data_IF_319218031214
#
_entry.id   IF_319218031214
#
_cell.length_a   1.000
_cell.length_b   1.000
_cell.length_c   1.000
_cell.angle_alpha   90.00
_cell.angle_beta   90.00
_cell.angle_gamma   90.00
#
_symmetry.space_group_name_H-M   'P 1'
#
loop_
_entity.id
_entity.type
_entity.pdbx_description
1 polymer ?
#
# COMPACT_ATOMS: atom_id res chain seq x y z
N UNK A 1 -24.20 16.87 8.18
CA UNK A 1 -23.60 16.56 6.81
C UNK A 1 -22.69 15.25 7.52
N UNK A 2 -23.40 14.15 6.72
CA UNK A 2 -22.76 13.04 7.16
C UNK A 2 -21.49 12.41 6.68
N UNK A 3 -20.41 13.04 6.73
CA UNK A 3 -18.90 13.10 6.03
C UNK A 3 -18.60 13.15 7.19
N UNK A 4 -18.54 11.77 7.83
CA UNK A 4 -17.89 11.19 9.15
C UNK A 4 -16.46 10.70 8.63
N UNK A 5 -15.52 12.14 9.53
CA UNK A 5 -13.95 12.31 9.51
C UNK A 5 -13.72 10.91 8.18
N UNK A 6 -13.64 11.05 7.09
CA UNK A 6 -12.66 10.62 6.45
C UNK A 6 -11.42 10.65 6.53
N UNK A 7 -10.59 9.42 6.57
CA UNK A 7 -8.94 9.51 6.58
C UNK A 7 -8.63 9.68 5.16
N UNK A 8 -8.69 10.77 5.38
CA UNK A 8 -7.74 11.31 3.62
C UNK A 8 -6.61 10.71 3.47
N UNK A 9 -6.05 10.13 3.97
CA UNK A 9 -4.62 9.57 4.02
C UNK A 9 -4.24 8.87 5.82
N UNK A 10 -3.90 7.23 5.26
CA UNK A 10 -3.47 6.53 6.18
C UNK A 10 -2.65 6.14 6.11
N UNK A 11 -1.35 6.20 6.92
CA UNK A 11 -0.26 5.50 7.06
C UNK A 11 -0.10 4.88 7.90
N UNK A 12 0.71 3.51 7.64
CA UNK A 12 0.67 2.06 8.12
C UNK A 12 2.51 1.49 7.92
N UNK A 13 2.89 0.31 8.84
CA UNK A 13 3.58 -0.52 8.68
C UNK A 13 3.21 -2.04 8.88
N UNK A 14 3.64 -2.43 8.02
CA UNK A 14 2.58 -4.09 8.31
C UNK A 14 4.33 -4.66 8.18
N UNK A 15 4.29 -6.04 8.14
CA UNK A 15 5.14 -7.02 8.47
C UNK A 15 4.80 -7.71 7.19
N UNK A 16 3.36 -7.72 6.97
CA UNK A 16 2.93 -8.72 5.99
C UNK A 16 1.92 -8.76 4.98
N UNK A 17 2.28 -8.58 3.91
CA UNK A 17 1.13 -8.07 2.64
C UNK A 17 -0.28 -8.34 2.77
N UNK A 18 -0.14 -9.48 3.49
CA UNK A 18 -1.57 -9.69 3.30
C UNK A 18 -2.61 -9.15 4.43
N UNK A 19 -1.97 -8.58 5.54
CA UNK A 19 -2.48 -7.71 6.61
C UNK A 19 -2.92 -6.17 5.87
N UNK A 20 -2.60 -5.92 4.84
CA UNK A 20 -3.01 -5.26 3.69
C UNK A 20 -4.69 -5.07 3.62
N UNK A 21 -4.53 -6.30 2.68
CA UNK A 21 -5.76 -6.41 1.92
C UNK A 21 -6.91 -6.61 3.25
N UNK A 22 -6.35 -7.12 4.01
CA UNK A 22 -7.75 -7.53 5.13
C UNK A 22 -8.06 -5.84 5.51
N UNK A 23 -6.83 -5.45 6.04
CA UNK A 23 -7.49 -3.76 6.05
C UNK A 23 -7.66 -2.52 5.04
N UNK A 24 -7.92 -2.57 3.49
CA UNK A 24 -8.48 -2.34 2.50
C UNK A 24 -9.97 -2.90 2.37
N UNK A 25 -9.90 -3.74 2.34
CA UNK A 25 -11.24 -4.73 2.34
C UNK A 25 -12.57 -4.06 3.94
N UNK A 26 -11.52 -3.91 5.14
CA UNK A 26 -12.61 -2.91 6.19
C UNK A 26 -12.78 -1.79 5.99
N UNK A 27 -11.80 -1.16 5.26
CA UNK A 27 -11.85 0.25 5.72
C UNK A 27 -12.54 0.85 4.24
N UNK A 28 -13.74 0.88 4.50
CA UNK A 28 -14.74 1.72 3.09
C UNK A 28 -14.90 3.02 3.25
N UNK A 29 -13.89 3.90 4.39
CA UNK A 29 -13.90 5.83 4.48
C UNK A 29 -12.49 5.67 4.06
N UNK A 30 -11.63 4.89 3.70
CA UNK A 30 -10.26 5.55 3.48
C UNK A 30 -9.86 6.33 1.49
N UNK A 31 -9.69 6.87 1.52
CA UNK A 31 -9.33 7.21 0.26
C UNK A 31 -7.84 7.10 -0.27
N UNK A 32 -7.00 7.44 0.48
CA UNK A 32 -5.58 6.93 0.38
C UNK A 32 -5.07 6.16 1.22
N UNK A 33 -4.34 5.31 1.13
CA UNK A 33 -3.37 4.72 2.00
C UNK A 33 -1.87 4.60 2.04
N UNK A 34 -0.87 4.86 2.01
CA UNK A 34 0.10 4.70 2.43
C UNK A 34 0.75 3.31 3.44
N UNK A 35 1.30 2.51 2.65
CA UNK A 35 2.02 1.28 3.59
C UNK A 35 3.60 1.04 3.45
N UNK A 36 4.67 0.87 4.25
CA UNK A 36 5.51 0.07 4.39
C UNK A 36 5.66 -1.19 4.69
N UNK A 37 5.76 -2.20 3.77
CA UNK A 37 5.96 -3.56 4.24
C UNK A 37 7.25 -4.36 4.24
N UNK A 38 6.95 -4.84 5.60
CA UNK A 38 8.69 -5.44 5.52
C UNK A 38 8.92 -7.04 5.17
N UNK A 39 7.92 -7.40 4.19
CA UNK A 39 7.98 -8.45 3.10
C UNK A 39 9.07 -7.64 2.20
N UNK A 40 9.09 -6.42 2.14
CA UNK A 40 9.74 -5.96 0.95
C UNK A 40 11.18 -5.55 1.49
N UNK A 41 11.66 -5.60 2.82
CA UNK A 41 12.68 -5.02 3.89
C UNK A 41 13.52 -6.69 3.77
N UNK A 42 14.87 -6.57 2.67
CA UNK A 42 15.98 -6.88 3.17
C UNK A 42 17.48 -6.30 2.74
N UNK A 43 18.48 -6.07 3.34
CA UNK A 43 19.39 -5.42 3.79
C UNK A 43 19.71 -3.95 2.84
N UNK A 44 20.01 -2.86 2.99
CA UNK A 44 20.13 -1.88 1.55
C UNK A 44 20.89 -1.75 1.11
N UNK A 45 21.78 -2.99 1.05
CA UNK A 45 22.88 -3.23 -0.19
C UNK A 45 22.32 -3.99 -1.71
N UNK A 46 21.75 -3.98 -1.63
CA UNK A 46 21.16 -4.90 -3.16
C UNK A 46 20.10 -4.21 -3.72
N UNK A 47 20.50 -3.76 -5.32
CA UNK A 47 19.26 -3.34 -5.89
C UNK A 47 18.24 -4.22 -6.28
N UNK A 48 18.59 -5.72 -5.59
CA UNK A 48 17.22 -6.34 -5.31
C UNK A 48 15.90 -6.00 -4.67
N UNK A 49 15.69 -4.69 -4.63
CA UNK A 49 15.38 -4.02 -3.02
C UNK A 49 13.89 -3.11 -4.10
N UNK A 50 14.39 -2.73 -5.36
CA UNK A 50 13.41 -2.11 -6.25
C UNK A 50 12.89 -3.05 -7.13
N UNK A 51 13.30 -4.26 -7.75
CA UNK A 51 12.25 -5.64 -7.99
C UNK A 51 11.42 -6.25 -7.34
N UNK A 52 11.70 -6.11 -6.02
CA UNK A 52 10.76 -6.93 -4.98
C UNK A 52 9.55 -5.74 -4.69
N UNK A 53 10.15 -3.93 -4.64
CA UNK A 53 8.77 -3.05 -4.77
C UNK A 53 7.97 -3.22 -5.83
N UNK A 54 8.63 -3.52 -6.97
CA UNK A 54 7.69 -3.94 -8.39
C UNK A 54 6.56 -4.91 -7.90
N UNK A 55 7.19 -6.27 -7.51
CA UNK A 55 6.52 -7.53 -7.49
C UNK A 55 5.40 -7.09 -6.46
N UNK A 56 5.58 -6.20 -5.41
CA UNK A 56 4.35 -6.24 -4.39
C UNK A 56 3.75 -5.04 -4.72
N UNK A 57 3.59 -3.97 -5.65
CA UNK A 57 2.77 -3.18 -6.51
C UNK A 57 1.89 -4.41 -7.42
N UNK A 58 2.65 -5.29 -8.28
CA UNK A 58 1.87 -5.74 -9.22
C UNK A 58 1.19 -6.97 -8.48
N UNK A 59 2.02 -7.99 -6.97
CA UNK A 59 0.95 -8.37 -6.28
C UNK A 59 -0.67 -7.45 -5.98
N UNK A 60 -0.14 -6.55 -5.32
CA UNK A 60 -1.65 -6.08 -5.07
C UNK A 60 -2.36 -5.85 -6.29
N UNK A 61 -1.58 -5.03 -7.26
CA UNK A 61 -2.70 -4.85 -8.48
C UNK A 61 -3.57 -6.82 -9.03
N UNK A 62 -3.05 -7.33 -8.81
CA UNK A 62 -3.70 -9.03 -9.17
C UNK A 62 -4.59 -9.34 -8.02
N UNK A 63 -4.72 -8.98 -6.57
CA UNK A 63 -5.35 -9.31 -5.64
C UNK A 63 -6.50 -8.56 -5.68
N UNK A 64 -6.48 -7.08 -6.06
CA UNK A 64 -7.47 -6.26 -5.40
C UNK A 64 -8.24 -5.54 -6.62
N UNK A 65 -9.53 -4.90 -6.42
CA UNK A 65 -10.24 -4.69 -7.64
C UNK A 65 -9.92 -3.63 -8.56
N UNK A 66 -10.21 -3.65 -9.49
CA UNK A 66 -10.14 -2.36 -10.32
C UNK A 66 -10.12 -0.97 -9.92
N UNK A 67 -11.17 -0.95 -8.89
CA UNK A 67 -11.53 0.13 -8.14
C UNK A 67 -10.23 0.81 -7.28
N UNK A 68 -8.86 0.07 -7.16
CA UNK A 68 -7.73 0.56 -6.32
C UNK A 68 -6.71 1.20 -8.05
N UNK A 69 -6.08 1.92 -7.13
CA UNK A 69 -4.98 2.05 -7.76
C UNK A 69 -3.84 1.89 -6.90
N UNK A 70 -2.73 1.53 -6.87
CA UNK A 70 -1.53 0.94 -6.35
C UNK A 70 -0.54 2.00 -7.05
N UNK A 71 0.52 2.59 -6.11
CA UNK A 71 1.84 3.21 -7.23
C UNK A 71 2.59 3.16 -5.79
N UNK A 72 4.30 3.38 -6.73
CA UNK A 72 5.29 3.84 -5.63
C UNK A 72 5.16 5.22 -4.88
N UNK A 73 4.93 5.42 -3.48
CA UNK A 73 5.13 6.71 -3.50
C UNK A 73 6.46 7.32 -3.59
N UNK A 74 5.86 9.05 -4.54
CA UNK A 74 7.15 9.66 -4.64
C UNK A 74 7.97 10.12 -4.10
N UNK A 75 7.96 10.68 -2.54
CA UNK A 75 8.95 10.79 -1.61
C UNK A 75 9.49 9.44 -1.06
N UNK A 76 8.85 8.75 -0.77
CA UNK A 76 9.18 7.30 0.01
C UNK A 76 9.93 6.42 -0.72
N UNK A 77 10.66 5.71 -1.06
CA UNK A 77 11.21 4.74 -1.96
C UNK A 77 10.46 3.40 -1.43
N UNK A 78 10.35 3.32 -0.16
CA UNK A 78 9.62 1.75 0.15
C UNK A 78 8.74 1.88 0.39
N UNK A 79 7.78 3.06 0.16
CA UNK A 79 6.25 2.94 1.04
C UNK A 79 5.51 2.93 -0.44
N UNK A 80 4.42 2.18 -0.57
CA UNK A 80 3.42 1.62 -1.19
C UNK A 80 2.26 2.35 -1.18
N UNK A 81 1.75 3.42 -2.45
CA UNK A 81 0.53 4.23 -2.05
C UNK A 81 -0.56 3.71 -2.83
N UNK A 82 -1.45 3.93 -2.15
CA UNK A 82 -3.22 3.24 -3.06
C UNK A 82 -3.74 4.14 -2.84
N UNK A 83 -4.79 3.90 -3.61
CA UNK A 83 -6.11 5.06 -3.37
C UNK A 83 -7.51 4.57 -4.38
N UNK A 84 -8.29 4.78 -3.80
CA UNK A 84 -9.93 4.64 -4.31
C UNK A 84 -9.83 5.33 -5.85
N UNK A 85 -9.95 5.06 -7.31
CA UNK A 85 -10.84 5.64 -8.27
C UNK A 85 -11.77 6.41 -8.23
#
# INVERSE_FOLDING_TARGET
>A
STLGIQCEVLFIRVKHRESILNRVNLMNNIRVLNFFCQDNQLNESDGLSLARHDELVTWFEDQLSLAWEIAKHPRYFRCIQMWIR
#
